data_IF_602714813622
#
_entry.id   IF_602714813622
#
_cell.length_a   1.000
_cell.length_b   1.000
_cell.length_c   1.000
_cell.angle_alpha   90.00
_cell.angle_beta   90.00
_cell.angle_gamma   90.00
#
_symmetry.space_group_name_H-M   'P 1'
#
loop_
_entity.id
_entity.type
_entity.pdbx_description
1 polymer ?
#
# COMPACT_ATOMS: atom_id res chain seq x y z
N UNK A 1 -28.92 12.61 12.99
CA UNK A 1 -28.47 13.09 11.06
C UNK A 1 -27.22 13.61 11.75
N UNK A 2 -26.30 13.28 11.93
CA UNK A 2 -24.98 13.81 12.34
C UNK A 2 -23.88 14.58 10.98
N UNK A 3 -24.41 15.52 10.41
CA UNK A 3 -23.65 16.10 9.37
C UNK A 3 -21.98 16.45 9.79
N UNK A 4 -21.56 15.20 9.15
CA UNK A 4 -19.79 15.53 9.54
C UNK A 4 -19.37 16.50 9.24
N UNK A 5 -18.56 17.89 9.46
CA UNK A 5 -18.48 19.03 9.34
C UNK A 5 -17.19 19.25 7.99
N UNK A 6 -17.21 19.67 7.32
CA UNK A 6 -15.87 20.03 6.75
C UNK A 6 -14.64 20.45 7.41
N UNK A 7 -13.25 19.41 7.55
CA UNK A 7 -12.56 19.44 8.06
C UNK A 7 -11.65 20.63 7.11
N UNK A 8 -11.08 21.63 7.93
CA UNK A 8 -10.16 22.63 7.24
C UNK A 8 -8.93 21.92 7.78
N UNK A 9 -8.80 21.39 6.49
CA UNK A 9 -6.42 21.17 6.57
C UNK A 9 -5.67 22.69 6.52
N UNK A 10 -4.77 22.26 7.13
CA UNK A 10 -3.79 23.34 7.84
C UNK A 10 -3.11 23.98 6.42
N UNK A 11 -2.52 25.18 6.22
CA UNK A 11 -1.78 25.72 5.39
C UNK A 11 -1.01 24.86 5.43
N UNK A 12 -0.35 24.43 6.14
CA UNK A 12 1.54 23.37 5.26
C UNK A 12 1.23 22.43 4.89
N UNK A 13 -0.50 22.00 5.02
CA UNK A 13 -0.92 20.72 4.46
C UNK A 13 -1.33 20.79 3.21
N UNK A 14 -2.07 22.41 3.16
CA UNK A 14 -2.60 22.95 2.02
C UNK A 14 -1.05 22.93 1.09
N UNK A 15 0.18 23.42 1.22
CA UNK A 15 1.24 23.99 0.19
C UNK A 15 2.00 22.74 0.44
N UNK A 16 1.73 21.47 0.88
CA UNK A 16 2.48 20.14 0.22
C UNK A 16 2.10 20.06 -1.53
N UNK A 17 3.18 20.24 -2.03
CA UNK A 17 2.94 19.72 -3.65
C UNK A 17 2.53 18.78 -4.29
N UNK A 18 0.88 18.29 -4.64
CA UNK A 18 0.37 17.34 -4.62
C UNK A 18 1.30 16.90 -6.02
N UNK A 19 1.94 15.67 -6.20
CA UNK A 19 2.20 15.69 -7.62
C UNK A 19 1.36 15.14 -8.85
N UNK A 20 1.74 15.26 -9.67
CA UNK A 20 0.78 14.78 -10.49
C UNK A 20 -0.05 13.42 -10.41
N UNK A 21 -0.87 12.86 -10.52
CA UNK A 21 -1.25 11.50 -10.50
C UNK A 21 -1.53 10.66 -11.82
N UNK A 22 -0.83 9.79 -12.06
CA UNK A 22 -0.15 8.93 -12.99
C UNK A 22 -1.84 8.32 -13.46
N UNK A 23 -1.74 8.48 -14.85
CA UNK A 23 -2.91 7.56 -15.42
C UNK A 23 -2.72 7.22 -16.57
N UNK A 24 -3.72 6.72 -17.74
CA UNK A 24 -3.42 5.84 -18.41
C UNK A 24 -2.46 4.80 -18.61
N UNK A 25 -1.58 4.86 -19.37
CA UNK A 25 -0.94 3.54 -19.33
C UNK A 25 0.28 3.43 -18.19
N UNK A 26 0.39 4.73 -17.61
CA UNK A 26 1.24 4.70 -16.55
C UNK A 26 0.70 3.80 -15.37
N UNK A 27 -0.48 3.53 -15.37
CA UNK A 27 -1.47 2.64 -14.21
C UNK A 27 -1.68 1.40 -14.67
N UNK A 28 -1.24 0.95 -15.96
CA UNK A 28 -1.73 0.02 -16.35
C UNK A 28 -0.95 -1.39 -16.35
N UNK A 29 -0.99 -2.51 -16.12
CA UNK A 29 -0.28 -3.43 -15.78
C UNK A 29 0.36 -3.95 -17.05
N UNK A 30 1.54 -4.40 -17.63
CA UNK A 30 1.54 -5.20 -18.59
C UNK A 30 1.74 -6.51 -18.16
N UNK A 31 2.39 -6.71 -17.54
CA UNK A 31 2.44 -8.17 -16.81
C UNK A 31 2.49 -7.97 -14.90
N UNK A 32 2.01 -9.18 -14.20
CA UNK A 32 1.97 -9.27 -12.82
C UNK A 32 2.47 -10.41 -12.75
N UNK A 33 2.94 -10.67 -11.76
CA UNK A 33 4.20 -11.43 -10.95
C UNK A 33 3.78 -11.21 -9.43
N UNK A 34 2.86 -12.34 -8.77
CA UNK A 34 3.32 -12.76 -7.42
C UNK A 34 3.92 -13.55 -6.87
N UNK A 35 4.91 -13.41 -6.17
CA UNK A 35 6.15 -14.76 -5.75
C UNK A 35 5.82 -14.98 -4.46
N UNK A 36 4.16 -15.89 -4.26
CA UNK A 36 4.04 -15.99 -2.56
C UNK A 36 4.68 -17.15 -2.33
N UNK A 37 5.13 -17.88 -3.21
CA UNK A 37 6.26 -19.28 -2.15
C UNK A 37 7.44 -18.71 -2.04
N UNK A 38 8.46 -18.09 -2.54
CA UNK A 38 9.68 -17.42 -1.98
C UNK A 38 9.23 -16.09 -1.30
N UNK A 39 8.02 -15.74 -1.21
CA UNK A 39 7.74 -14.58 -0.13
C UNK A 39 7.72 -13.31 -0.37
N UNK A 40 8.77 -13.34 -1.28
CA UNK A 40 9.16 -11.57 -1.91
C UNK A 40 8.45 -10.32 -2.46
N UNK A 41 7.36 -10.78 -2.93
CA UNK A 41 6.17 -10.21 -3.28
C UNK A 41 5.15 -10.02 -4.41
N UNK A 42 5.52 -9.20 -4.64
CA UNK A 42 4.68 -8.29 -6.39
C UNK A 42 5.68 -7.83 -6.81
N UNK A 43 5.75 -8.32 -8.32
CA UNK A 43 6.55 -7.17 -9.31
C UNK A 43 5.48 -6.89 -10.24
N UNK A 44 5.30 -6.00 -10.84
CA UNK A 44 4.69 -5.49 -11.89
C UNK A 44 5.64 -4.76 -12.88
N UNK A 45 5.51 -5.94 -14.18
CA UNK A 45 5.90 -4.51 -15.55
C UNK A 45 4.36 -3.88 -15.88
N UNK A 46 5.04 -2.55 -16.32
CA UNK A 46 3.77 -1.70 -16.88
C UNK A 46 3.75 -0.98 -17.95
N UNK A 47 2.71 -0.96 -19.04
CA UNK A 47 2.39 -0.34 -20.21
C UNK A 47 3.39 0.51 -20.59
N UNK A 48 3.54 1.30 -19.93
CA UNK A 48 4.49 2.72 -19.88
C UNK A 48 6.41 2.09 -19.41
N UNK A 49 6.62 1.11 -19.37
CA UNK A 49 7.60 0.17 -19.41
C UNK A 49 8.36 0.59 -18.43
N UNK A 50 7.65 1.06 -17.04
CA UNK A 50 8.03 1.11 -15.67
C UNK A 50 8.03 -0.58 -15.19
N UNK A 51 8.90 -0.75 -14.48
CA UNK A 51 8.57 -1.78 -13.50
C UNK A 51 8.71 -1.32 -12.06
N UNK A 52 7.94 -2.04 -11.26
CA UNK A 52 7.66 -1.79 -10.19
C UNK A 52 7.95 -3.21 -9.12
N UNK A 53 8.52 -3.06 -7.55
CA UNK A 53 8.64 -4.06 -6.27
C UNK A 53 8.06 -3.89 -5.72
N UNK A 54 6.78 -4.55 -4.69
CA UNK A 54 7.25 -4.31 -3.75
C UNK A 54 6.73 -5.37 -2.66
N UNK A 55 7.50 -5.31 -1.63
CA UNK A 55 7.47 -6.69 -0.63
C UNK A 55 6.04 -6.95 0.47
N UNK A 56 5.41 -7.96 0.59
CA UNK A 56 4.68 -8.46 1.13
C UNK A 56 4.49 -7.43 2.61
N UNK A 57 5.48 -7.10 3.40
CA UNK A 57 5.73 -6.57 4.87
C UNK A 57 5.29 -5.02 4.01
N UNK A 58 6.01 -4.07 3.22
CA UNK A 58 5.57 -3.15 2.53
C UNK A 58 4.06 -2.79 2.12
N UNK A 59 3.35 -4.14 1.47
CA UNK A 59 1.90 -4.31 0.91
C UNK A 59 1.17 -3.97 2.13
N UNK A 60 1.60 -4.48 2.96
CA UNK A 60 0.89 -4.99 4.42
C UNK A 60 0.74 -3.64 5.34
N UNK A 61 1.89 -2.77 5.32
CA UNK A 61 2.06 -1.19 5.81
C UNK A 61 1.13 -0.08 5.07
N UNK A 62 1.35 -0.96 3.74
CA UNK A 62 0.60 0.04 2.76
C UNK A 62 -0.96 -0.21 2.74
N UNK A 63 -1.66 -1.07 3.45
CA UNK A 63 -3.18 -1.50 2.81
C UNK A 63 -3.81 -0.31 2.69
N UNK A 64 -4.31 -0.23 2.01
CA UNK A 64 -5.32 0.78 1.60
C UNK A 64 -7.40 0.46 1.86
N UNK A 65 -7.31 -0.19 2.84
CA UNK A 65 -8.83 -0.19 3.47
C UNK A 65 -8.13 0.72 4.56
N UNK A 66 -10.06 1.19 4.26
CA UNK A 66 -10.52 2.32 5.59
C UNK A 66 -9.66 2.53 6.62
N UNK A 67 -9.90 1.20 7.33
CA UNK A 67 -9.62 0.98 8.85
C UNK A 67 -7.96 1.72 8.92
N UNK A 68 -7.47 0.74 7.91
CA UNK A 68 -5.69 0.77 7.72
C UNK A 68 -5.41 1.74 7.19
N UNK A 69 -5.79 2.35 6.38
CA UNK A 69 -6.05 4.00 5.70
C UNK A 69 -5.92 4.89 7.04
N UNK A 70 -7.20 5.39 7.80
CA UNK A 70 -7.31 6.12 8.61
C UNK A 70 -6.20 5.93 10.09
N UNK A 71 -5.80 4.49 10.34
CA UNK A 71 -4.96 4.17 11.20
C UNK A 71 -3.56 4.91 10.96
N UNK A 72 -3.41 4.41 9.85
CA UNK A 72 -2.12 5.57 9.04
C UNK A 72 -1.93 6.86 9.26
N UNK A 73 -2.70 7.72 8.66
CA UNK A 73 -3.11 8.58 8.74
C UNK A 73 -2.92 9.38 10.21
N UNK A 74 -3.75 8.98 11.15
CA UNK A 74 -4.11 9.45 12.81
C UNK A 74 -2.76 8.99 13.45
N UNK A 75 -1.41 8.36 12.72
CA UNK A 75 -0.53 7.92 13.12
C UNK A 75 0.88 9.21 12.12
N UNK A 76 0.30 9.77 11.24
CA UNK A 76 1.17 10.35 10.30
C UNK A 76 2.18 9.59 9.23
N UNK A 77 1.99 8.96 8.97
CA UNK A 77 2.92 7.18 8.85
C UNK A 77 2.44 7.66 6.82
N UNK A 78 3.43 7.65 5.84
CA UNK A 78 3.66 7.91 4.87
C UNK A 78 3.03 5.64 4.63
N UNK A 79 2.85 5.59 3.12
CA UNK A 79 2.39 3.99 3.20
C UNK A 79 3.52 3.35 2.70
N UNK A 80 2.93 2.03 3.20
CA UNK A 80 4.52 0.70 3.45
C UNK A 80 5.60 1.42 4.47
N UNK A 81 5.43 2.71 5.40
CA UNK A 81 6.70 2.87 6.63
C UNK A 81 5.64 1.67 7.52
N UNK A 82 6.19 1.14 7.92
CA UNK A 82 5.96 -0.15 9.57
C UNK A 82 5.69 0.58 10.39
N UNK A 83 4.48 0.29 11.41
CA UNK A 83 4.47 0.62 13.00
C UNK A 83 5.82 0.26 13.58
N UNK A 84 6.34 1.50 13.89
CA UNK A 84 7.45 1.46 15.07
C UNK A 84 6.92 0.04 16.27
N UNK A 85 8.27 -0.14 16.24
CA UNK A 85 8.18 -1.40 17.13
C UNK A 85 8.26 -0.72 18.68
N UNK A 86 7.71 -0.80 19.55
CA UNK A 86 7.72 -0.40 20.69
C UNK A 86 8.79 -1.15 21.70
N UNK A 87 9.91 -0.83 22.08
CA UNK A 87 11.08 -1.51 22.89
C UNK A 87 10.08 -2.49 23.79
N UNK A 88 9.59 -3.60 23.84
CA UNK A 88 9.65 -4.31 24.99
C UNK A 88 10.54 -5.09 25.73
N UNK A 89 11.07 -5.23 27.33
CA UNK A 89 12.16 -6.30 27.47
C UNK A 89 11.55 -7.41 27.13
N UNK A 90 10.95 -8.12 26.67
CA UNK A 90 10.76 -9.54 25.63
C UNK A 90 9.75 -8.93 24.89
N UNK A 91 10.62 -9.24 23.42
CA UNK A 91 9.78 -8.90 22.26
C UNK A 91 8.90 -10.16 22.35
N UNK A 92 7.35 -10.16 21.85
CA UNK A 92 6.31 -11.22 21.25
C UNK A 92 7.08 -11.51 19.87
N UNK A 93 7.33 -12.85 19.69
CA UNK A 93 7.69 -13.14 18.05
C UNK A 93 6.23 -12.87 17.37
N UNK A 94 6.11 -11.77 16.30
CA UNK A 94 4.96 -11.69 15.31
C UNK A 94 5.97 -12.06 14.32
N UNK A 95 5.58 -13.12 13.52
CA UNK A 95 5.27 -14.00 12.40
C UNK A 95 4.97 -12.55 11.10
N UNK A 96 6.22 -12.97 9.96
CA UNK A 96 5.97 -11.98 9.12
C UNK A 96 5.01 -11.69 8.06
N UNK A 97 4.52 -10.55 8.15
CA UNK A 97 2.90 -10.53 7.12
C UNK A 97 3.03 -11.01 5.89
N UNK A 98 2.54 -12.25 5.63
CA UNK A 98 2.67 -13.32 4.17
C UNK A 98 1.18 -13.31 3.76
N UNK A 99 0.65 -13.13 2.83
CA UNK A 99 -0.58 -13.20 1.75
C UNK A 99 -0.63 -15.34 2.43
N UNK A 100 -2.08 -15.15 2.45
CA UNK A 100 -2.40 -16.54 2.60
C UNK A 100 -2.80 -16.89 1.52
N UNK A 101 -3.60 -16.41 1.31
CA UNK A 101 -4.01 -16.00 -0.48
C UNK A 101 -4.01 -14.79 -1.37
N UNK A 102 -4.26 -14.80 -2.48
CA UNK A 102 -3.74 -13.93 -3.59
C UNK A 102 -4.91 -13.91 -4.56
N UNK A 103 -5.69 -12.94 -4.55
CA UNK A 103 -6.99 -12.74 -5.56
C UNK A 103 -6.97 -11.47 -6.51
N UNK A 104 -6.89 -11.97 -7.89
CA UNK A 104 -7.42 -11.13 -9.10
C UNK A 104 -8.80 -10.34 -8.71
N UNK A 105 -8.80 -8.93 -9.01
CA UNK A 105 -10.40 -8.23 -8.91
C UNK A 105 -10.46 -7.90 -10.06
N UNK A 106 -11.11 -8.10 -11.10
CA UNK A 106 -11.42 -7.76 -12.41
C UNK A 106 -10.17 -7.60 -13.08
N UNK A 107 -9.92 -6.58 -13.78
CA UNK A 107 -8.70 -6.89 -14.61
C UNK A 107 -7.83 -4.74 -13.73
N UNK A 108 -8.45 -4.23 -12.17
CA UNK A 108 -7.95 -3.31 -11.93
C UNK A 108 -7.17 -3.46 -10.49
N UNK A 109 -7.47 -4.52 -10.26
CA UNK A 109 -7.10 -4.36 -8.80
C UNK A 109 -6.24 -5.82 -8.21
N UNK A 110 -5.53 -5.99 -7.43
CA UNK A 110 -5.41 -7.33 -6.59
C UNK A 110 -5.80 -7.26 -5.13
N UNK A 111 -6.18 -8.19 -3.98
CA UNK A 111 -7.04 -8.31 -2.93
C UNK A 111 -5.59 -9.61 -2.28
N UNK A 112 -5.51 -9.48 -1.49
CA UNK A 112 -4.49 -10.33 -0.35
C UNK A 112 -5.08 -10.78 1.12
N UNK A 113 -5.58 -12.07 1.32
CA UNK A 113 -6.07 -12.51 3.01
C UNK A 113 -4.56 -12.75 3.41
N UNK A 114 -4.15 -11.40 4.25
CA UNK A 114 -3.14 -12.11 5.22
C UNK A 114 -3.18 -12.93 6.15
N UNK A 115 -2.10 -13.41 6.72
CA UNK A 115 -2.15 -14.49 7.58
C UNK A 115 -2.21 -14.25 9.38
N UNK A 116 -2.25 -12.23 8.82
CA UNK A 116 -2.94 -11.67 10.33
C UNK A 116 -4.41 -11.22 10.49
N UNK A 117 -4.91 -12.02 9.55
CA UNK A 117 -6.72 -12.41 9.18
C UNK A 117 -7.00 -10.88 8.58
N UNK A 118 -6.18 -10.00 7.91
CA UNK A 118 -6.82 -8.78 7.42
C UNK A 118 -7.53 -9.50 5.89
N UNK A 119 -8.21 -8.94 5.06
CA UNK A 119 -8.34 -9.29 3.72
C UNK A 119 -9.32 -7.92 2.72
N UNK A 120 -9.95 -7.00 3.50
CA UNK A 120 -10.67 -6.27 3.13
C UNK A 120 -9.25 -5.14 2.00
N UNK A 121 -8.25 -5.60 2.01
CA UNK A 121 -7.40 -4.43 1.55
C UNK A 121 -7.61 -4.59 -0.03
N UNK A 122 -8.07 -3.56 -0.86
CA UNK A 122 -7.97 -3.86 -2.44
C UNK A 122 -7.25 -2.75 -3.15
N UNK A 123 -6.15 -3.38 -3.52
CA UNK A 123 -4.56 -2.76 -4.09
C UNK A 123 -4.81 -2.57 -5.58
N UNK A 124 -5.24 -1.30 -5.80
CA UNK A 124 -5.43 -0.86 -7.33
C UNK A 124 -4.80 -1.26 -7.89
N UNK A 125 -4.34 -0.92 -9.49
CA UNK A 125 -2.94 -0.81 -10.00
C UNK A 125 -2.91 0.36 -9.91
N UNK A 126 -3.67 1.40 -9.77
CA UNK A 126 -3.81 3.05 -9.83
C UNK A 126 -3.00 3.32 -8.67
N UNK A 127 -3.88 2.55 -7.25
CA UNK A 127 -2.94 3.02 -6.16
C UNK A 127 -1.41 2.57 -5.79
N UNK A 128 -1.14 1.28 -6.45
CA UNK A 128 0.05 0.86 -6.36
C UNK A 128 1.14 1.34 -7.66
N UNK A 129 0.58 2.40 -8.68
CA UNK A 129 1.54 2.85 -9.54
C UNK A 129 1.77 4.43 -8.87
N UNK A 130 0.83 5.02 -8.31
CA UNK A 130 0.77 6.57 -7.24
C UNK A 130 1.90 6.33 -6.61
N UNK A 131 1.99 5.18 -5.81
CA UNK A 131 2.67 5.22 -4.46
C UNK A 131 3.78 4.29 -4.63
N UNK A 132 4.56 4.10 -6.08
CA UNK A 132 5.52 3.55 -6.52
C UNK A 132 6.64 4.85 -6.66
N UNK A 133 6.40 5.80 -7.11
CA UNK A 133 6.83 6.87 -7.29
C UNK A 133 7.22 8.19 -6.54
N UNK A 134 6.19 8.03 -5.41
CA UNK A 134 6.70 8.92 -4.13
C UNK A 134 7.34 8.36 -3.25
N UNK A 135 8.37 6.71 -3.71
CA UNK A 135 9.09 5.30 -3.07
C UNK A 135 10.37 5.96 -3.41
N UNK A 136 10.38 7.26 -4.11
CA UNK A 136 11.99 7.20 -4.94
C UNK A 136 13.21 6.76 -3.39
N UNK A 137 13.67 5.81 -3.52
CA UNK A 137 14.37 5.36 -2.58
C UNK A 137 14.05 3.40 -2.17
N UNK A 138 14.86 3.28 -3.74
CA UNK A 138 15.27 1.82 -3.26
C UNK A 138 16.75 2.29 -3.81
N UNK A 139 17.27 2.47 -2.60
CA UNK A 139 18.56 1.58 -1.98
C UNK A 139 18.94 1.39 -0.44
#
# INVERSE_FOLDING_TARGET
MSHEGIKFVSADEAARPELPKLTGDAIKPAKVRVDKTGGTGVNIAWADGHESHWSFAWLRAACPCATCHEAREAEGRDPGVPKPKTAMLLPMYEAPSRPVEVTPVGKYAIRFKWNDGHEAGLYSWDYLRNVCDHLGNGK
#
